data_IF_259292101811
#
_entry.id   IF_259292101811
#
_cell.length_a   1.000
_cell.length_b   1.000
_cell.length_c   1.000
_cell.angle_alpha   90.00
_cell.angle_beta   90.00
_cell.angle_gamma   90.00
#
_symmetry.space_group_name_H-M   'P 1'
#
loop_
_entity.id
_entity.type
_entity.pdbx_description
1 polymer ?
#
# COMPACT_ATOMS: atom_id res chain seq x y z
N UNK A 1 32.53 -9.07 10.89
CA UNK A 1 31.67 -8.45 11.72
C UNK A 1 31.33 -7.33 11.19
N UNK A 2 29.90 -7.55 11.14
CA UNK A 2 29.73 -6.11 10.36
C UNK A 2 28.11 -5.80 11.25
N UNK A 3 28.41 -4.60 11.94
CA UNK A 3 27.25 -3.93 12.98
C UNK A 3 26.56 -3.11 12.15
N UNK A 4 25.28 -2.73 11.46
CA UNK A 4 24.63 -1.61 11.48
C UNK A 4 23.72 -0.98 12.32
N UNK A 5 23.78 0.40 12.62
CA UNK A 5 23.20 1.40 13.12
C UNK A 5 22.26 2.21 12.47
N UNK A 6 20.66 1.84 12.50
CA UNK A 6 19.68 2.58 11.89
C UNK A 6 19.06 3.90 12.84
N UNK A 7 18.32 4.76 12.26
CA UNK A 7 18.10 5.85 12.98
C UNK A 7 16.74 6.40 11.99
N UNK A 8 15.92 6.55 12.75
CA UNK A 8 14.85 6.90 11.80
C UNK A 8 13.77 7.70 12.54
N UNK A 9 13.64 8.83 12.09
CA UNK A 9 12.52 10.09 12.57
C UNK A 9 11.30 10.55 11.19
N UNK A 10 10.26 10.53 12.25
CA UNK A 10 8.98 9.99 11.77
C UNK A 10 8.11 11.19 12.10
N UNK A 11 7.11 11.86 11.12
CA UNK A 11 6.52 13.10 11.87
C UNK A 11 5.46 13.08 10.79
N UNK A 12 4.27 12.64 11.40
CA UNK A 12 2.93 12.68 10.73
C UNK A 12 2.31 14.13 11.31
N UNK A 13 2.08 14.36 10.30
CA UNK A 13 0.82 15.86 10.84
C UNK A 13 -1.03 15.71 10.70
N UNK A 14 -1.73 15.85 11.76
CA UNK A 14 -2.98 15.80 11.49
C UNK A 14 -3.74 16.13 10.40
N UNK A 15 -4.27 15.87 9.75
CA UNK A 15 -5.52 16.93 9.18
C UNK A 15 -7.08 16.96 9.66
N UNK A 16 -6.93 18.50 9.42
CA UNK A 16 -8.81 18.73 9.94
C UNK A 16 -9.56 17.52 9.84
N UNK A 17 -9.89 16.66 9.13
CA UNK A 17 -10.73 15.69 8.89
C UNK A 17 -10.81 14.58 10.02
N UNK A 18 -9.63 14.60 10.94
CA UNK A 18 -9.60 13.48 11.76
C UNK A 18 -8.83 12.27 11.70
N UNK A 19 -8.82 11.51 10.37
CA UNK A 19 -8.57 10.81 9.66
C UNK A 19 -6.77 10.17 10.35
N UNK A 20 -5.92 10.89 10.84
CA UNK A 20 -4.38 10.76 11.02
C UNK A 20 -4.36 11.51 12.21
N UNK A 21 -4.33 10.74 13.13
CA UNK A 21 -3.36 12.10 14.21
C UNK A 21 -2.37 12.10 14.23
N UNK A 22 -1.33 13.38 15.09
CA UNK A 22 -0.25 13.78 14.75
C UNK A 22 0.65 12.57 15.46
N UNK A 23 1.76 12.15 15.19
CA UNK A 23 2.65 11.53 15.42
C UNK A 23 3.90 11.85 14.77
N UNK A 24 4.89 12.15 16.53
CA UNK A 24 6.24 12.15 16.29
C UNK A 24 6.95 10.94 16.67
N UNK A 25 7.82 10.31 15.99
CA UNK A 25 8.26 9.02 16.52
C UNK A 25 10.14 9.01 16.05
N UNK A 26 10.54 8.78 17.18
CA UNK A 26 11.95 8.18 17.13
C UNK A 26 12.40 7.26 17.34
N UNK A 27 13.18 6.53 16.43
CA UNK A 27 13.38 4.78 16.40
C UNK A 27 14.92 5.06 16.17
N UNK A 28 15.85 3.97 16.86
CA UNK A 28 16.90 3.77 16.97
C UNK A 28 17.28 1.88 16.96
N UNK A 29 17.74 1.70 16.12
CA UNK A 29 17.96 -0.01 16.22
C UNK A 29 19.36 -0.33 15.64
N UNK A 30 19.74 -1.57 15.87
CA UNK A 30 20.53 -2.26 15.12
C UNK A 30 20.57 -3.39 14.76
N UNK A 31 21.58 -3.57 14.00
CA UNK A 31 21.70 -5.31 13.63
C UNK A 31 23.24 -5.59 13.64
N UNK A 32 23.64 -6.68 14.52
CA UNK A 32 24.82 -7.43 14.29
C UNK A 32 24.48 -8.94 13.84
N UNK A 33 25.69 -8.99 12.55
CA UNK A 33 26.01 -10.26 12.08
C UNK A 33 27.48 -11.05 12.64
N UNK A 34 27.12 -12.00 12.94
CA UNK A 34 28.07 -13.00 13.37
C UNK A 34 28.18 -14.16 12.83
N UNK A 35 28.91 -15.04 12.80
CA UNK A 35 29.45 -16.30 12.29
C UNK A 35 29.61 -15.85 10.07
N UNK A 36 29.27 -16.72 9.33
CA UNK A 36 29.02 -16.42 8.31
C UNK A 36 27.82 -15.56 7.91
N UNK A 37 26.57 -16.19 8.36
CA UNK A 37 25.47 -15.59 8.09
C UNK A 37 24.73 -14.97 8.62
N UNK A 38 25.35 -15.38 10.25
CA UNK A 38 23.77 -15.33 11.57
C UNK A 38 23.46 -14.35 11.90
N UNK A 39 22.67 -13.52 11.99
CA UNK A 39 22.17 -12.36 12.53
C UNK A 39 21.10 -12.01 13.82
N UNK A 40 21.40 -10.98 14.57
CA UNK A 40 20.15 -10.68 15.59
C UNK A 40 20.45 -9.28 15.49
N UNK A 41 19.21 -8.82 15.63
CA UNK A 41 18.74 -6.70 15.64
C UNK A 41 17.92 -6.90 16.12
N UNK A 42 17.54 -5.05 16.85
CA UNK A 42 16.19 -5.32 17.25
C UNK A 42 16.43 -3.27 16.86
N UNK A 43 14.97 -2.70 17.47
CA UNK A 43 14.72 -1.73 17.02
C UNK A 43 13.62 -1.14 18.72
N UNK A 44 14.13 0.12 18.58
CA UNK A 44 13.40 0.51 19.80
C UNK A 44 12.64 1.67 19.45
N UNK A 45 11.47 1.96 19.53
CA UNK A 45 10.76 3.55 19.00
C UNK A 45 9.86 3.86 20.47
N UNK A 46 9.97 5.41 19.96
CA UNK A 46 8.75 5.90 21.10
C UNK A 46 8.39 7.21 20.46
N UNK A 47 7.07 7.66 21.10
CA UNK A 47 5.87 9.05 19.86
C UNK A 47 4.81 8.70 20.71
N UNK A 48 4.18 9.91 20.21
CA UNK A 48 2.93 10.57 20.61
C UNK A 48 1.85 9.87 20.66
N UNK A 49 1.93 8.59 19.89
CA UNK A 49 1.11 7.31 19.90
C UNK A 49 1.51 6.29 20.61
N UNK A 50 2.42 6.09 21.34
CA UNK A 50 3.33 4.83 22.19
C UNK A 50 4.24 4.65 21.65
N UNK A 51 5.10 3.74 22.77
CA UNK A 51 6.45 2.87 21.78
C UNK A 51 6.34 1.85 21.04
N UNK A 52 7.06 0.86 20.92
CA UNK A 52 7.55 0.25 20.19
C UNK A 52 8.94 -0.56 20.35
N UNK A 53 8.78 -2.00 20.32
CA UNK A 53 10.27 -2.60 20.19
C UNK A 53 9.80 -3.99 19.45
N UNK A 54 11.28 -4.21 18.86
CA UNK A 54 11.51 -5.20 17.77
C UNK A 54 12.63 -5.90 17.76
N UNK A 55 12.58 -7.71 18.24
CA UNK A 55 13.86 -8.17 18.34
C UNK A 55 13.39 -9.12 16.93
N UNK A 56 14.98 -9.55 16.59
CA UNK A 56 14.74 -10.23 15.16
C UNK A 56 16.46 -11.12 15.28
N UNK A 57 16.26 -12.51 14.95
CA UNK A 57 17.23 -13.15 15.31
C UNK A 57 17.50 -14.61 14.17
N UNK A 58 18.17 -14.69 12.94
CA UNK A 58 18.49 -15.66 12.37
C UNK A 58 19.85 -16.48 12.42
N UNK A 59 19.68 -17.31 12.80
CA UNK A 59 21.09 -18.38 13.07
C UNK A 59 20.63 -19.53 12.35
N UNK A 60 21.92 -19.64 11.62
CA UNK A 60 22.19 -20.83 10.75
C UNK A 60 23.08 -22.24 11.12
N UNK A 61 22.82 -23.08 11.31
CA UNK A 61 22.97 -24.22 12.39
C UNK A 61 23.92 -25.06 11.19
N UNK A 62 23.38 -24.90 9.24
CA UNK A 62 24.24 -25.58 8.32
C UNK A 62 24.21 -24.51 7.57
N UNK A 63 25.23 -25.07 6.17
CA UNK A 63 24.67 -23.91 5.28
C UNK A 63 23.56 -24.03 4.09
N UNK A 64 22.88 -24.75 4.83
CA UNK A 64 21.49 -25.35 4.11
C UNK A 64 20.37 -25.22 5.08
N UNK A 65 20.33 -24.76 6.37
CA UNK A 65 19.62 -25.14 7.36
C UNK A 65 20.06 -23.79 8.27
N UNK A 66 18.74 -22.97 8.52
CA UNK A 66 18.88 -21.62 9.66
C UNK A 66 17.13 -22.04 10.77
N UNK A 67 17.78 -21.20 11.89
CA UNK A 67 16.25 -21.09 12.59
C UNK A 67 16.32 -19.39 12.50
N UNK A 68 15.02 -19.09 12.76
CA UNK A 68 14.75 -17.78 12.66
C UNK A 68 13.55 -17.34 14.02
N UNK A 69 13.59 -16.36 14.35
CA UNK A 69 12.88 -15.95 15.41
C UNK A 69 12.56 -14.23 14.95
N UNK A 70 11.43 -13.91 15.42
CA UNK A 70 11.06 -12.27 15.83
C UNK A 70 10.30 -12.05 17.04
N UNK A 71 10.08 -11.08 17.81
CA UNK A 71 9.80 -10.86 18.54
C UNK A 71 8.86 -9.00 18.37
N UNK A 72 7.66 -8.71 18.20
CA UNK A 72 7.21 -7.20 18.08
C UNK A 72 6.32 -7.05 19.31
N UNK A 73 6.17 -5.45 19.62
CA UNK A 73 5.64 -4.97 20.79
C UNK A 73 5.39 -4.08 20.17
N UNK A 74 4.28 -3.24 20.93
CA UNK A 74 4.03 -1.82 20.37
C UNK A 74 2.70 -1.53 21.44
N UNK A 75 2.79 -0.28 22.11
CA UNK A 75 1.48 0.03 22.90
C UNK A 75 0.66 0.90 21.92
N UNK A 76 1.00 1.39 20.76
CA UNK A 76 0.26 2.08 19.88
C UNK A 76 -1.16 1.17 19.60
N UNK A 77 -2.48 1.89 19.91
CA UNK A 77 -3.39 1.62 19.47
C UNK A 77 -4.35 2.10 18.56
N UNK A 78 -3.73 3.21 17.72
CA UNK A 78 -4.63 4.04 17.09
C UNK A 78 -4.75 3.17 16.10
N UNK A 79 -6.39 3.03 15.30
CA UNK A 79 -6.64 2.02 14.24
C UNK A 79 -6.30 2.12 12.57
N UNK A 80 -5.47 3.76 12.36
CA UNK A 80 -5.47 4.22 11.48
C UNK A 80 -4.26 3.84 10.53
N UNK A 81 -3.09 3.32 11.20
CA UNK A 81 -1.92 3.29 10.27
C UNK A 81 -1.68 1.99 9.77
N UNK A 82 -2.28 1.16 9.20
CA UNK A 82 -2.00 -0.10 8.83
C UNK A 82 -1.07 0.36 7.62
N UNK A 83 -1.18 0.89 6.77
CA UNK A 83 -0.14 1.14 5.64
C UNK A 83 1.05 2.06 5.81
N UNK A 84 1.42 2.01 6.96
CA UNK A 84 2.78 2.03 7.70
C UNK A 84 3.34 1.68 8.61
N UNK A 85 2.91 1.11 9.42
CA UNK A 85 3.25 -0.05 10.49
C UNK A 85 2.74 -1.10 10.66
N UNK A 86 3.24 -2.18 9.61
CA UNK A 86 2.76 -3.56 9.49
C UNK A 86 2.94 -4.02 10.57
N UNK A 87 3.65 -3.85 11.86
CA UNK A 87 4.38 -4.71 12.89
C UNK A 87 3.37 -3.99 14.25
N UNK A 88 2.20 -3.73 14.03
CA UNK A 88 1.14 -3.16 15.07
C UNK A 88 0.72 -4.71 15.66
N UNK A 89 1.05 -5.41 15.40
CA UNK A 89 0.60 -6.88 16.15
C UNK A 89 1.38 -7.54 17.33
N UNK A 90 1.68 -7.20 18.55
CA UNK A 90 2.66 -7.86 19.36
C UNK A 90 2.30 -9.21 19.19
N UNK A 91 4.12 -9.83 19.15
CA UNK A 91 3.70 -11.49 19.44
C UNK A 91 5.42 -11.40 18.92
N UNK A 92 5.69 -13.00 18.64
CA UNK A 92 6.63 -13.71 18.30
C UNK A 92 6.52 -14.42 16.86
N UNK A 93 7.61 -14.92 16.79
CA UNK A 93 7.51 -15.71 15.01
C UNK A 93 8.80 -16.25 15.26
N UNK A 94 8.51 -17.46 15.12
CA UNK A 94 9.73 -18.72 15.49
C UNK A 94 9.24 -19.90 14.18
N UNK A 95 10.52 -19.89 13.68
CA UNK A 95 10.48 -20.92 12.42
C UNK A 95 12.13 -21.32 11.94
N UNK A 96 12.03 -22.24 11.07
CA UNK A 96 13.05 -23.09 10.27
C UNK A 96 12.98 -23.30 8.97
N UNK A 97 14.08 -22.96 8.44
CA UNK A 97 13.98 -22.94 6.99
C UNK A 97 15.22 -23.75 6.61
N UNK A 98 14.88 -24.59 5.37
CA UNK A 98 15.47 -25.65 4.48
C UNK A 98 16.16 -25.59 3.16
N UNK A 99 17.24 -25.41 2.67
CA UNK A 99 17.22 -25.27 1.54
C UNK A 99 17.58 -26.95 0.89
N UNK A 100 16.20 -27.03 0.51
CA UNK A 100 16.52 -29.28 0.27
C UNK A 100 17.44 -29.36 -1.37
N UNK A 101 17.46 -28.26 -2.23
CA UNK A 101 18.06 -27.78 -3.46
C UNK A 101 18.80 -26.48 -3.62
N UNK A 102 19.24 -26.34 -4.48
CA UNK A 102 19.71 -24.87 -5.19
C UNK A 102 18.54 -24.23 -5.54
N UNK A 103 16.98 -24.90 -6.02
CA UNK A 103 15.81 -24.36 -6.55
C UNK A 103 14.61 -24.60 -5.35
N UNK A 104 14.54 -25.50 -4.16
CA UNK A 104 13.85 -25.42 -3.45
C UNK A 104 14.09 -25.04 -2.17
N UNK A 105 13.11 -24.50 -1.41
CA UNK A 105 13.11 -24.21 0.31
C UNK A 105 12.48 -24.75 0.61
N UNK A 106 12.39 -25.14 1.97
CA UNK A 106 10.97 -25.81 2.73
C UNK A 106 11.24 -24.68 3.84
N UNK A 107 9.95 -24.58 4.51
CA UNK A 107 10.39 -23.81 5.56
C UNK A 107 8.45 -24.31 6.70
N UNK A 108 9.33 -24.15 8.19
CA UNK A 108 7.19 -23.94 9.17
C UNK A 108 7.81 -22.81 9.90
N UNK A 109 6.71 -22.59 10.23
CA UNK A 109 6.69 -21.47 11.47
C UNK A 109 5.58 -21.05 12.18
N UNK A 110 5.71 -21.20 13.31
CA UNK A 110 5.08 -20.91 14.41
C UNK A 110 4.60 -19.38 14.80
N UNK A 111 3.17 -18.77 14.59
CA UNK A 111 3.43 -17.17 15.02
C UNK A 111 2.14 -16.97 16.27
N UNK A 112 2.66 -16.57 16.99
CA UNK A 112 1.46 -16.36 17.87
C UNK A 112 1.29 -14.30 17.66
N UNK A 113 0.20 -14.29 17.39
CA UNK A 113 -0.16 -12.87 17.37
C UNK A 113 -1.21 -12.25 18.78
N UNK A 114 -1.19 -10.88 19.18
CA UNK A 114 -2.23 -10.65 19.86
C UNK A 114 -2.39 -8.39 19.29
N UNK A 115 -3.56 -8.73 19.35
CA UNK A 115 -4.17 -7.46 18.76
C UNK A 115 -4.34 -6.36 19.76
N UNK A 116 -4.36 -5.11 19.78
CA UNK A 116 -4.20 -4.12 20.96
C UNK A 116 -5.68 -4.33 21.46
N UNK A 117 -6.63 -4.49 20.28
CA UNK A 117 -8.18 -4.73 20.73
C UNK A 117 -8.45 -6.03 21.76
N UNK A 118 -7.40 -7.43 21.90
CA UNK A 118 -7.33 -8.23 23.03
C UNK A 118 -7.70 -9.26 22.53
N UNK A 119 -8.02 -9.37 21.19
CA UNK A 119 -7.75 -10.71 19.82
C UNK A 119 -6.46 -11.43 19.76
N UNK A 120 -6.52 -12.48 20.54
CA UNK A 120 -5.31 -13.10 20.05
C UNK A 120 -5.19 -14.43 19.37
N UNK A 121 -3.92 -15.24 18.78
CA UNK A 121 -3.78 -16.65 17.61
C UNK A 121 -2.43 -16.66 17.65
N UNK A 122 -2.34 -18.11 17.46
CA UNK A 122 -1.37 -19.19 17.36
C UNK A 122 -0.95 -19.87 16.30
N UNK A 123 -0.56 -19.72 15.11
CA UNK A 123 -0.87 -20.26 13.70
C UNK A 123 0.41 -20.82 13.25
N UNK A 124 0.43 -21.91 12.86
CA UNK A 124 1.51 -22.81 12.40
C UNK A 124 1.15 -22.91 10.76
N UNK A 125 2.26 -21.97 10.09
CA UNK A 125 3.05 -22.34 8.56
C UNK A 125 3.49 -23.37 8.34
N UNK A 126 3.33 -24.25 7.42
CA UNK A 126 4.06 -24.94 6.60
C UNK A 126 4.35 -23.95 4.99
N UNK A 127 5.55 -24.63 4.40
CA UNK A 127 5.69 -23.74 3.27
C UNK A 127 6.78 -24.22 2.44
N UNK A 128 6.64 -23.89 1.09
CA UNK A 128 7.55 -24.28 0.06
C UNK A 128 7.80 -23.01 -1.04
N UNK A 129 9.33 -23.10 -1.44
CA UNK A 129 9.40 -21.92 -2.43
C UNK A 129 10.50 -22.68 -3.43
N UNK A 130 10.10 -22.52 -4.89
CA UNK A 130 10.77 -22.98 -6.11
C UNK A 130 10.89 -22.22 -6.51
N UNK A 131 12.57 -22.56 -7.22
CA UNK A 131 12.60 -21.87 -8.32
C UNK A 131 13.62 -22.46 -9.46
N UNK A 132 12.30 -22.30 -10.47
CA UNK A 132 12.27 -22.73 -11.47
C UNK A 132 13.09 -22.94 -12.60
N UNK A 133 13.76 -21.59 -12.43
CA UNK A 133 15.11 -20.79 -13.48
C UNK A 133 15.26 -19.52 -13.02
N UNK A 134 15.76 -18.59 -13.77
CA UNK A 134 16.11 -17.20 -13.39
C UNK A 134 15.26 -16.38 -13.32
N UNK A 135 15.16 -16.04 -12.21
CA UNK A 135 13.80 -14.63 -11.97
C UNK A 135 12.77 -15.61 -11.72
N UNK A 136 12.60 -16.80 -11.99
CA UNK A 136 11.26 -17.18 -11.28
C UNK A 136 10.81 -17.59 -9.98
N UNK A 137 10.10 -17.55 -9.22
CA UNK A 137 9.62 -17.88 -7.77
C UNK A 137 8.43 -18.59 -8.18
N UNK A 138 8.24 -19.82 -7.62
CA UNK A 138 6.94 -20.70 -7.35
C UNK A 138 6.80 -21.21 -5.61
N UNK A 139 5.19 -20.89 -4.82
CA UNK A 139 5.56 -20.98 -3.73
C UNK A 139 4.02 -21.39 -3.13
N UNK A 140 3.84 -22.46 -2.15
CA UNK A 140 2.98 -22.82 -1.41
C UNK A 140 2.59 -22.71 0.13
N UNK A 141 1.89 -22.73 0.30
CA UNK A 141 2.03 -23.21 2.10
C UNK A 141 0.18 -23.22 2.81
N UNK A 142 0.57 -23.69 3.57
CA UNK A 142 -0.85 -24.19 4.58
C UNK A 142 -0.48 -23.64 5.55
N UNK A 143 -1.43 -23.52 6.17
CA UNK A 143 -1.46 -23.05 7.71
C UNK A 143 -2.98 -23.00 8.21
N UNK A 144 -2.33 -23.48 9.51
CA UNK A 144 -3.43 -23.97 10.87
C UNK A 144 -3.37 -22.79 12.00
N UNK A 145 -4.10 -22.75 12.39
CA UNK A 145 -4.41 -21.41 13.25
C UNK A 145 -5.44 -21.46 14.58
N UNK A 146 -5.63 -21.15 15.95
CA UNK A 146 -6.53 -21.31 16.64
C UNK A 146 -6.72 -19.59 16.59
N UNK A 147 -7.43 -18.79 16.72
CA UNK A 147 -7.95 -17.45 16.84
C UNK A 147 -8.80 -17.47 18.04
N UNK A 148 -8.45 -16.44 19.24
CA UNK A 148 -9.73 -16.04 20.25
C UNK A 148 -10.08 -14.59 19.94
N UNK A 149 -11.38 -14.10 19.28
CA UNK A 149 -11.95 -12.80 19.62
C UNK A 149 -11.80 -12.38 20.32
N UNK A 150 -12.09 -10.84 20.60
CA UNK A 150 -12.61 -9.87 21.75
C UNK A 150 -13.41 -10.45 22.90
N UNK A 151 -14.04 -10.93 21.63
CA UNK A 151 -15.43 -11.43 23.12
C UNK A 151 -15.64 -12.92 23.61
N UNK A 152 -14.10 -13.60 23.36
CA UNK A 152 -13.52 -14.80 23.98
C UNK A 152 -14.22 -16.09 23.22
N UNK A 153 -14.87 -15.92 21.93
CA UNK A 153 -15.17 -16.79 21.06
C UNK A 153 -13.51 -17.81 20.41
N UNK A 154 -13.52 -18.35 20.41
CA UNK A 154 -12.83 -19.43 19.44
C UNK A 154 -12.97 -19.39 17.73
N UNK A 155 -12.07 -19.33 17.23
CA UNK A 155 -12.36 -19.53 15.62
C UNK A 155 -10.98 -20.45 15.11
N UNK A 156 -11.36 -21.39 14.51
CA UNK A 156 -10.13 -22.20 14.23
C UNK A 156 -10.16 -21.54 12.59
N UNK A 157 -8.98 -21.35 12.14
CA UNK A 157 -8.82 -20.72 10.99
C UNK A 157 -7.76 -21.63 9.94
N UNK A 158 -7.96 -22.11 9.16
CA UNK A 158 -7.22 -22.89 7.80
C UNK A 158 -7.03 -22.54 6.72
N UNK A 159 -5.92 -21.94 5.99
CA UNK A 159 -5.58 -21.40 5.07
C UNK A 159 -4.52 -22.33 3.97
N UNK A 160 -4.89 -21.95 3.05
CA UNK A 160 -4.12 -22.62 1.63
C UNK A 160 -3.45 -21.18 0.72
N UNK A 161 -2.63 -20.97 0.91
CA UNK A 161 -1.99 -20.72 -0.38
C UNK A 161 -0.93 -20.99 -1.51
N UNK A 162 -1.06 -20.33 -2.98
CA UNK A 162 -0.14 -20.44 -4.21
C UNK A 162 0.03 -18.77 -4.19
N UNK A 163 1.51 -19.24 -4.69
CA UNK A 163 2.18 -17.63 -4.91
C UNK A 163 2.96 -18.13 -6.01
N UNK A 164 2.98 -17.61 -7.02
CA UNK A 164 3.76 -17.32 -8.61
C UNK A 164 4.56 -15.89 -9.38
N UNK A 165 5.87 -16.09 -9.51
CA UNK A 165 6.26 -14.56 -9.83
C UNK A 165 7.38 -14.69 -10.77
N UNK A 166 7.56 -13.63 -11.44
CA UNK A 166 8.71 -13.83 -12.48
C UNK A 166 9.37 -12.66 -12.64
N UNK A 167 10.74 -12.03 -12.61
CA UNK A 167 11.56 -11.07 -12.53
C UNK A 167 12.35 -11.06 -13.57
N UNK A 168 12.38 -10.03 -14.57
CA UNK A 168 13.25 -10.61 -15.75
C UNK A 168 13.33 -8.79 -15.97
N UNK A 169 14.45 -8.58 -16.92
CA UNK A 169 15.04 -7.01 -17.19
C UNK A 169 13.79 -6.32 -17.44
N UNK A 170 12.78 -6.77 -18.40
CA UNK A 170 11.83 -5.87 -18.96
C UNK A 170 9.73 -6.14 -18.25
N UNK A 171 10.38 -7.73 -17.27
CA UNK A 171 8.51 -8.26 -16.68
C UNK A 171 9.06 -8.03 -15.10
N UNK A 172 8.09 -7.86 -14.25
CA UNK A 172 8.10 -8.10 -13.04
C UNK A 172 6.51 -8.72 -12.93
N UNK A 173 6.29 -9.70 -12.79
CA UNK A 173 4.65 -10.32 -12.25
C UNK A 173 4.93 -11.05 -10.61
N UNK A 174 3.98 -10.70 -10.58
CA UNK A 174 3.67 -11.47 -8.39
C UNK A 174 2.11 -11.75 -9.02
N UNK A 175 1.60 -13.07 -8.05
CA UNK A 175 0.38 -13.50 -8.50
C UNK A 175 0.73 -14.32 -7.16
N UNK A 176 -0.86 -14.24 -6.24
CA UNK A 176 -1.03 -15.22 -4.78
C UNK A 176 -2.38 -15.38 -5.37
N UNK A 177 -2.95 -16.42 -4.95
CA UNK A 177 -4.36 -16.95 -4.61
C UNK A 177 -4.03 -17.71 -3.36
N UNK A 178 -5.17 -17.04 -2.56
CA UNK A 178 -5.35 -17.62 -0.81
C UNK A 178 -7.18 -18.07 -0.83
N UNK A 179 -7.08 -19.33 -0.24
CA UNK A 179 -8.39 -19.77 0.58
C UNK A 179 -8.11 -19.89 1.89
N UNK A 180 -9.11 -19.22 2.71
CA UNK A 180 -8.85 -18.92 3.87
C UNK A 180 -10.50 -19.64 4.40
N UNK A 181 -10.36 -20.22 5.52
CA UNK A 181 -11.68 -21.28 6.12
C UNK A 181 -11.43 -20.63 7.60
N UNK A 182 -12.45 -20.08 7.98
CA UNK A 182 -12.55 -19.84 9.61
C UNK A 182 -14.20 -20.79 9.97
N UNK A 183 -13.95 -21.46 11.48
CA UNK A 183 -14.77 -21.84 11.48
C UNK A 183 -14.56 -21.98 13.26
N UNK A 184 -16.02 -22.37 14.07
CA UNK A 184 -16.14 -21.94 15.65
C UNK A 184 -16.89 -20.46 15.86
N UNK A 185 -16.50 -19.44 16.50
CA UNK A 185 -17.18 -18.27 16.61
C UNK A 185 -17.58 -17.57 15.50
N UNK A 186 -16.71 -17.29 14.46
CA UNK A 186 -17.01 -17.11 13.12
C UNK A 186 -17.38 -18.36 12.18
N UNK A 187 -17.86 -18.34 10.82
CA UNK A 187 -18.22 -19.42 10.32
C UNK A 187 -18.18 -19.07 8.64
N UNK A 188 -16.98 -18.94 8.13
CA UNK A 188 -16.56 -17.71 6.68
C UNK A 188 -15.56 -18.51 6.14
N UNK A 189 -16.09 -18.76 4.47
CA UNK A 189 -14.91 -19.27 3.19
C UNK A 189 -14.77 -17.71 3.09
N UNK A 190 -13.44 -17.67 2.48
CA UNK A 190 -13.13 -16.74 2.11
C UNK A 190 -11.66 -16.77 1.23
N UNK A 191 -12.00 -16.21 -0.55
CA UNK A 191 -10.84 -15.87 -1.19
C UNK A 191 -10.41 -14.70 -1.35
N UNK A 192 -8.98 -14.76 -1.24
CA UNK A 192 -8.62 -13.46 -1.88
C UNK A 192 -7.17 -13.87 -3.03
N UNK A 193 -7.14 -12.76 -3.54
CA UNK A 193 -6.06 -12.76 -4.98
C UNK A 193 -5.20 -11.39 -4.72
N UNK A 194 -4.31 -11.48 -5.00
CA UNK A 194 -3.13 -10.60 -5.14
C UNK A 194 -2.30 -10.36 -6.83
N UNK A 195 -2.70 -9.45 -7.74
CA UNK A 195 -2.02 -9.87 -8.41
C UNK A 195 -1.13 -8.48 -9.06
N UNK A 196 -0.14 -8.36 -9.27
CA UNK A 196 1.02 -7.87 -10.16
C UNK A 196 1.91 -7.55 -11.15
N UNK A 197 1.23 -6.63 -12.52
CA UNK A 197 2.63 -7.25 -13.38
C UNK A 197 2.80 -5.70 -13.44
N UNK A 198 4.61 -5.83 -13.85
CA UNK A 198 5.07 -4.16 -14.61
C UNK A 198 5.80 -4.87 -15.90
N UNK A 199 5.50 -4.39 -16.82
CA UNK A 199 6.16 -4.62 -18.28
C UNK A 199 6.73 -3.87 -19.15
N UNK A 200 8.22 -3.59 -19.11
CA UNK A 200 8.70 -2.80 -19.97
C UNK A 200 8.73 -2.76 -21.38
N UNK A 201 8.09 -2.70 -22.56
CA UNK A 201 8.04 -2.85 -24.14
C UNK A 201 8.96 -2.46 -24.63
N UNK A 202 9.36 -1.41 -23.95
CA UNK A 202 10.93 -0.47 -24.46
C UNK A 202 11.26 0.10 -23.66
N UNK A 203 12.32 1.08 -24.07
CA UNK A 203 12.59 2.01 -23.25
C UNK A 203 11.98 3.20 -23.32
N UNK A 204 11.07 3.65 -24.03
CA UNK A 204 9.81 4.41 -24.40
C UNK A 204 8.45 4.16 -23.58
N UNK A 205 8.05 2.91 -23.27
CA UNK A 205 6.90 2.28 -23.14
C UNK A 205 6.66 1.28 -22.00
N UNK A 206 6.31 1.54 -21.05
CA UNK A 206 6.03 0.65 -19.69
C UNK A 206 4.45 0.51 -19.43
N UNK A 207 3.81 -0.33 -18.82
CA UNK A 207 2.38 -1.25 -19.03
C UNK A 207 2.60 -1.52 -16.99
N UNK A 208 1.95 -1.16 -16.10
CA UNK A 208 1.44 -1.82 -14.80
C UNK A 208 0.34 -1.89 -14.54
N UNK A 209 -0.04 -3.41 -13.84
CA UNK A 209 -1.40 -3.49 -13.25
C UNK A 209 -1.75 -4.05 -12.21
N UNK A 210 -2.64 -3.81 -11.53
CA UNK A 210 -2.87 -4.53 -10.46
C UNK A 210 -4.17 -4.92 -10.29
N UNK A 211 -4.28 -6.20 -9.63
CA UNK A 211 -5.99 -6.81 -9.48
C UNK A 211 -5.65 -7.60 -7.82
N UNK A 212 -6.45 -6.62 -7.10
CA UNK A 212 -6.87 -7.18 -5.89
C UNK A 212 -8.08 -7.81 -5.92
N UNK A 213 -8.53 -8.64 -5.32
CA UNK A 213 -10.22 -9.36 -5.31
C UNK A 213 -9.94 -10.27 -4.12
N UNK A 214 -10.93 -10.34 -3.46
CA UNK A 214 -11.72 -10.40 -1.62
C UNK A 214 -12.91 -10.49 -1.78
N UNK A 215 -13.08 -12.36 -1.71
CA UNK A 215 -14.90 -12.72 -1.28
C UNK A 215 -14.72 -13.69 -0.28
N UNK A 216 -15.92 -12.85 0.36
CA UNK A 216 -16.17 -13.64 1.59
C UNK A 216 -17.37 -14.20 1.58
N UNK A 217 -18.01 -14.70 2.09
CA UNK A 217 -18.96 -16.37 2.29
C UNK A 217 -19.18 -16.61 3.77
N UNK A 218 -20.22 -15.58 4.60
CA UNK A 218 -20.61 -15.96 5.86
C UNK A 218 -21.70 -16.70 6.05
N UNK A 219 -21.29 -17.98 6.78
CA UNK A 219 -22.24 -18.94 6.87
C UNK A 219 -23.66 -18.55 7.77
N UNK A 220 -23.29 -17.81 8.97
CA UNK A 220 -24.13 -17.48 10.12
C UNK A 220 -24.94 -15.62 9.62
N UNK A 221 -24.13 -15.57 8.82
CA UNK A 221 -24.72 -14.10 9.09
C UNK A 221 -24.29 -13.30 7.26
N UNK A 222 -25.12 -13.56 6.82
CA UNK A 222 -25.28 -13.05 5.40
C UNK A 222 -25.39 -11.89 5.15
N UNK A 223 -25.04 -10.64 5.94
CA UNK A 223 -24.78 -9.40 6.30
C UNK A 223 -23.17 -9.02 6.40
N UNK A 224 -22.54 -10.28 6.59
CA UNK A 224 -20.89 -10.26 6.55
C UNK A 224 -20.81 -10.46 5.34
N UNK A 225 -21.58 -11.35 4.48
CA UNK A 225 -20.31 -11.32 2.87
C UNK A 225 -20.23 -10.34 2.52
N UNK A 226 -18.94 -10.25 2.04
CA UNK A 226 -18.02 -8.66 1.20
C UNK A 226 -17.49 -9.15 -0.08
N UNK A 227 -17.70 -8.60 -0.49
CA UNK A 227 -16.69 -8.75 -1.77
C UNK A 227 -16.12 -7.54 -2.43
N UNK A 228 -14.80 -7.69 -2.02
CA UNK A 228 -13.54 -6.46 -2.73
C UNK A 228 -13.05 -7.08 -4.12
N UNK A 229 -13.05 -5.59 -5.18
CA UNK A 229 -12.30 -5.56 -6.13
C UNK A 229 -11.83 -4.33 -6.43
N UNK A 230 -10.10 -4.88 -6.38
CA UNK A 230 -9.60 -3.53 -6.87
C UNK A 230 -8.33 -3.21 -8.50
N UNK A 231 -9.09 -3.05 -9.30
CA UNK A 231 -8.51 -3.07 -10.36
C UNK A 231 -7.60 -2.04 -10.83
N UNK A 232 -6.40 -2.12 -11.13
CA UNK A 232 -5.37 -1.11 -11.44
C UNK A 232 -4.68 -1.13 -12.97
N UNK A 233 -5.59 -0.48 -13.67
CA UNK A 233 -4.37 -0.70 -15.34
C UNK A 233 -3.83 0.33 -15.77
N UNK A 234 -2.41 0.71 -16.26
CA UNK A 234 -2.45 2.10 -16.73
C UNK A 234 -0.79 1.78 -17.37
N UNK A 235 -0.55 2.77 -18.29
CA UNK A 235 0.79 2.95 -18.88
C UNK A 235 1.26 3.86 -18.60
N UNK A 236 2.21 4.49 -18.72
CA UNK A 236 3.71 5.22 -18.89
C UNK A 236 4.50 5.30 -20.14
N UNK A 237 4.55 6.27 -21.28
CA UNK A 237 5.21 6.78 -21.83
C UNK A 237 6.12 7.84 -21.80
N UNK A 238 7.59 7.98 -22.70
CA UNK A 238 8.37 8.76 -22.44
C UNK A 238 9.03 8.28 -23.81
N UNK A 239 9.20 9.67 -24.96
CA UNK A 239 10.35 9.14 -25.95
C UNK A 239 11.80 8.69 -25.20
N UNK A 240 12.22 7.91 -25.53
CA UNK A 240 13.82 7.44 -25.26
C UNK A 240 14.83 8.68 -25.49
N UNK A 241 14.71 8.99 -27.06
CA UNK A 241 15.57 10.20 -27.72
C UNK A 241 14.73 11.55 -26.90
N UNK A 242 13.91 11.77 -26.17
CA UNK A 242 13.24 13.08 -26.14
C UNK A 242 13.01 13.44 -24.46
N UNK A 243 13.02 14.01 -23.96
CA UNK A 243 12.46 14.42 -22.60
C UNK A 243 11.57 15.05 -22.56
N UNK A 244 11.31 15.82 -23.80
CA UNK A 244 10.05 16.48 -24.02
C UNK A 244 8.76 16.17 -23.43
N UNK A 245 8.51 14.87 -23.66
CA UNK A 245 7.45 14.70 -23.63
C UNK A 245 7.22 13.35 -22.26
N UNK A 246 6.06 13.68 -21.79
CA UNK A 246 5.83 12.08 -20.93
C UNK A 246 4.33 12.08 -20.81
N UNK A 247 3.49 11.00 -21.11
CA UNK A 247 2.70 10.83 -20.95
C UNK A 247 2.28 9.41 -19.48
N UNK A 248 1.05 9.57 -19.21
CA UNK A 248 0.76 8.57 -17.93
C UNK A 248 -0.89 8.33 -18.10
N UNK A 249 -1.39 7.03 -18.28
CA UNK A 249 -2.81 6.98 -18.14
C UNK A 249 -3.15 6.18 -17.57
N UNK A 250 -4.09 6.03 -16.24
CA UNK A 250 -4.59 5.04 -15.22
C UNK A 250 -5.74 4.94 -15.57
N UNK A 251 -6.17 3.55 -15.40
CA UNK A 251 -7.86 3.19 -14.99
C UNK A 251 -8.04 2.31 -13.80
N UNK A 252 -8.68 2.90 -12.98
CA UNK A 252 -8.97 1.61 -11.81
C UNK A 252 -10.41 1.81 -11.76
N UNK A 253 -10.97 0.29 -11.40
CA UNK A 253 -12.12 -0.42 -11.23
C UNK A 253 -12.20 -0.25 -9.33
N UNK A 254 -12.80 -0.07 -8.74
CA UNK A 254 -13.19 0.05 -7.55
C UNK A 254 -14.90 -0.99 -7.71
N UNK A 255 -14.70 -1.99 -6.76
CA UNK A 255 -15.51 -3.02 -6.45
C UNK A 255 -15.71 -2.98 -4.84
N UNK A 256 -16.95 -2.10 -4.04
CA UNK A 256 -16.56 -2.59 -2.51
C UNK A 256 -17.90 -3.16 -1.98
N UNK A 257 -18.27 -3.96 -1.38
CA UNK A 257 -19.92 -4.29 -1.00
C UNK A 257 -18.67 -4.19 0.72
N UNK A 258 -18.29 -3.68 1.78
CA UNK A 258 -17.77 -3.33 2.42
C UNK A 258 -17.85 -4.61 3.37
N UNK A 259 -16.64 -4.45 4.30
CA UNK A 259 -16.73 -6.14 4.99
C UNK A 259 -16.84 -5.30 6.47
N UNK A 260 -17.06 -6.42 7.42
CA UNK A 260 -17.82 -5.61 8.80
C UNK A 260 -16.24 -5.21 9.25
N UNK A 261 -14.71 -5.53 8.98
CA UNK A 261 -14.26 -5.09 9.54
C UNK A 261 -13.96 -3.54 9.27
N UNK A 262 -14.74 -2.89 8.12
CA UNK A 262 -14.61 -1.21 7.88
C UNK A 262 -15.83 -1.01 8.07
N UNK A 263 -15.58 -0.53 9.30
CA UNK A 263 -16.95 0.13 10.29
C UNK A 263 -16.99 1.81 9.81
N UNK A 264 -16.14 1.87 9.32
CA UNK A 264 -15.63 3.51 9.07
C UNK A 264 -16.76 3.83 7.91
N UNK A 265 -17.30 3.15 6.99
CA UNK A 265 -17.55 4.09 5.20
C UNK A 265 -19.09 2.65 5.23
N UNK A 266 -20.26 3.33 5.76
CA UNK A 266 -21.77 3.08 5.98
C UNK A 266 -22.37 2.56 4.38
N UNK A 267 -21.31 2.67 3.21
CA UNK A 267 -21.46 2.66 2.07
C UNK A 267 -21.31 1.66 0.77
N UNK A 268 -21.47 1.33 0.18
CA UNK A 268 -21.53 0.01 -0.82
C UNK A 268 -21.08 0.82 -1.82
N UNK A 269 -20.00 0.47 -2.94
CA UNK A 269 -19.72 1.50 -3.95
C UNK A 269 -19.11 0.69 -5.34
N UNK A 270 -19.01 1.28 -6.29
CA UNK A 270 -18.61 0.55 -7.50
C UNK A 270 -18.29 1.87 -8.62
N UNK A 271 -16.97 1.67 -8.52
CA UNK A 271 -16.47 3.05 -9.40
C UNK A 271 -15.60 2.82 -10.11
N UNK A 272 -15.53 3.38 -11.22
CA UNK A 272 -14.23 3.46 -12.52
C UNK A 272 -13.78 4.75 -12.72
N UNK A 273 -12.20 5.09 -12.31
CA UNK A 273 -11.95 6.18 -12.57
C UNK A 273 -10.81 6.17 -13.76
N UNK A 274 -11.36 7.20 -14.81
CA UNK A 274 -9.81 7.04 -15.99
C UNK A 274 -9.10 7.84 -16.06
N UNK A 275 -8.01 8.15 -15.66
CA UNK A 275 -7.55 9.60 -15.59
C UNK A 275 -6.10 9.23 -17.10
N UNK A 276 -5.80 10.22 -17.49
CA UNK A 276 -4.44 10.92 -18.43
C UNK A 276 -4.01 11.93 -17.44
N UNK A 277 -2.62 11.86 -17.69
CA UNK A 277 -1.82 13.19 -17.64
C UNK A 277 -1.11 13.02 -18.75
N UNK A 278 -0.20 13.99 -19.06
CA UNK A 278 0.89 14.54 -19.63
C UNK A 278 1.66 15.83 -19.39
N UNK A 279 3.00 16.09 -19.97
CA UNK A 279 3.93 17.16 -19.43
C UNK A 279 4.71 16.95 -20.49
N UNK A 280 4.58 18.20 -21.16
CA UNK A 280 5.50 18.85 -22.14
C UNK A 280 6.14 19.79 -21.49
N UNK A 281 7.55 19.49 -21.95
CA UNK A 281 8.67 20.61 -21.56
C UNK A 281 8.99 21.08 -22.79
N UNK A 282 8.83 22.51 -23.09
CA UNK A 282 9.13 23.57 -24.34
C UNK A 282 10.22 23.59 -24.56
N UNK A 283 10.85 24.33 -23.51
CA UNK A 283 12.54 24.35 -23.49
C UNK A 283 12.84 23.82 -21.63
N UNK A 284 14.01 24.69 -21.47
CA UNK A 284 14.81 24.32 -19.98
C UNK A 284 13.95 25.13 -18.95
N UNK A 285 13.06 26.32 -19.16
CA UNK A 285 12.40 27.30 -18.64
C UNK A 285 10.99 26.96 -18.36
N UNK A 286 10.28 26.22 -19.54
CA UNK A 286 9.02 26.25 -19.28
C UNK A 286 8.56 24.77 -19.44
N UNK A 287 7.82 24.51 -18.98
CA UNK A 287 6.90 23.12 -18.06
C UNK A 287 5.53 23.27 -18.40
N UNK A 288 4.94 22.50 -19.23
CA UNK A 288 3.31 22.36 -19.15
C UNK A 288 3.06 21.34 -18.82
N UNK A 289 1.97 21.00 -17.76
CA UNK A 289 1.58 19.67 -17.32
C UNK A 289 -0.39 19.77 -17.59
N UNK A 290 -0.47 18.77 -18.04
CA UNK A 290 -2.39 18.55 -18.04
C UNK A 290 -2.74 17.61 -17.43
N UNK A 291 -3.78 17.13 -16.73
CA UNK A 291 -4.49 16.42 -16.32
C UNK A 291 -5.91 16.39 -16.52
N UNK A 292 -6.47 14.68 -17.03
CA UNK A 292 -8.11 15.10 -17.43
C UNK A 292 -8.39 13.53 -16.33
N UNK A 293 -9.15 13.65 -15.99
CA UNK A 293 -9.70 12.32 -15.07
C UNK A 293 -11.27 12.23 -14.80
N UNK A 294 -11.82 11.41 -15.28
CA UNK A 294 -13.19 11.04 -14.79
C UNK A 294 -13.60 9.60 -14.14
N UNK A 295 -14.44 10.18 -13.18
CA UNK A 295 -15.31 8.70 -12.26
C UNK A 295 -16.71 8.82 -12.63
N UNK A 296 -16.91 7.78 -12.67
CA UNK A 296 -18.05 7.25 -12.77
C UNK A 296 -18.69 5.70 -11.93
N UNK A 297 -19.76 5.94 -11.40
CA UNK A 297 -19.83 4.74 -10.12
C UNK A 297 -21.28 5.17 -9.56
N UNK A 298 -21.75 3.92 -8.87
CA UNK A 298 -22.66 3.80 -7.85
C UNK A 298 -22.63 3.70 -6.44
N UNK A 299 -23.42 4.24 -5.96
CA UNK A 299 -23.19 4.31 -3.96
C UNK A 299 -24.11 4.12 -4.02
N UNK A 300 -24.40 2.97 -2.47
CA UNK A 300 -25.60 2.46 -1.52
C UNK A 300 -24.79 3.26 -0.31
N UNK A 301 -26.20 3.80 0.40
CA UNK A 301 -26.21 4.00 1.98
C UNK A 301 -26.64 2.96 2.14
N UNK A 302 -26.33 2.14 3.22
CA UNK A 302 -26.37 1.58 4.27
C UNK A 302 -26.40 0.30 3.31
N UNK A 303 -26.07 -1.01 4.32
CA UNK A 303 -25.00 -2.34 4.02
C UNK A 303 -25.97 -3.50 3.17
N UNK A 304 -26.38 -3.48 1.69
CA UNK A 304 -26.92 -3.94 1.56
C UNK A 304 -28.71 -4.13 1.74
N UNK A 305 -28.87 -2.94 2.04
CA UNK A 305 -30.11 -2.21 1.68
C UNK A 305 -30.74 -0.92 1.41
N UNK A 306 -30.17 -0.40 0.73
CA UNK A 306 -30.28 0.93 0.20
C UNK A 306 -30.57 1.00 -1.56
N UNK A 307 -30.92 2.14 -1.90
CA UNK A 307 -31.28 2.18 -3.72
C UNK A 307 -29.38 2.23 -3.84
N UNK A 308 -29.32 2.41 -5.19
CA UNK A 308 -28.11 2.82 -5.64
C UNK A 308 -28.11 4.30 -6.38
N UNK A 309 -27.57 4.65 -5.71
CA UNK A 309 -26.63 6.15 -6.58
C UNK A 309 -26.21 6.45 -7.80
N UNK A 310 -26.54 6.73 -8.53
CA UNK A 310 -25.60 7.20 -9.62
C UNK A 310 -24.55 8.08 -9.54
N UNK A 311 -23.24 8.29 -9.25
CA UNK A 311 -22.06 9.00 -9.43
C UNK A 311 -21.53 9.42 -10.23
N UNK A 312 -21.35 10.93 -11.12
CA UNK A 312 -19.98 10.81 -12.09
C UNK A 312 -19.53 12.53 -11.46
N UNK A 313 -17.89 12.29 -11.86
CA UNK A 313 -17.11 13.13 -11.55
C UNK A 313 -16.66 13.84 -12.56
N UNK A 314 -16.07 14.65 -13.12
CA UNK A 314 -15.32 14.98 -14.57
C UNK A 314 -13.91 16.04 -13.33
N UNK A 315 -12.93 16.26 -13.99
CA UNK A 315 -12.04 16.91 -13.24
C UNK A 315 -11.04 17.20 -14.78
N UNK A 316 -10.37 18.25 -14.60
CA UNK A 316 -9.60 18.98 -15.42
C UNK A 316 -8.33 19.48 -14.60
N UNK A 317 -7.24 19.52 -14.55
CA UNK A 317 -6.17 20.23 -14.32
C UNK A 317 -5.14 20.93 -15.33
N UNK A 318 -4.60 22.17 -15.34
CA UNK A 318 -3.71 22.58 -16.31
C UNK A 318 -2.50 23.46 -15.40
N UNK A 319 -1.11 22.78 -15.35
CA UNK A 319 -0.38 23.48 -14.55
C UNK A 319 0.73 23.73 -15.55
N UNK A 320 1.08 25.25 -15.17
CA UNK A 320 2.16 25.84 -15.38
C UNK A 320 3.12 26.36 -14.83
N UNK A 321 4.81 25.91 -15.03
CA UNK A 321 5.72 25.89 -14.67
C UNK A 321 6.74 26.61 -15.02
N UNK A 322 7.51 28.00 -14.52
CA UNK A 322 8.47 28.52 -15.17
C UNK A 322 9.88 28.82 -14.64
N UNK A 323 10.85 28.45 -15.07
CA UNK A 323 12.13 28.83 -14.07
C UNK A 323 12.14 30.61 -14.28
N UNK A 324 11.74 30.74 -12.92
CA UNK A 324 12.24 32.52 -12.67
C UNK A 324 13.79 32.92 -12.83
N UNK A 325 14.57 32.08 -12.41
CA UNK A 325 16.32 32.17 -12.26
C UNK A 325 16.45 30.93 -11.73
N UNK A 326 17.97 30.80 -11.93
CA UNK A 326 18.72 29.52 -11.49
C UNK A 326 18.25 28.60 -10.73
N UNK A 327 17.88 27.31 -10.85
CA UNK A 327 17.32 26.71 -9.66
C UNK A 327 16.21 26.93 -9.06
N UNK A 328 15.20 28.11 -9.58
CA UNK A 328 13.99 28.31 -9.08
C UNK A 328 13.17 28.52 -10.02
N UNK A 329 11.61 27.83 -9.39
CA UNK A 329 10.52 27.65 -10.55
C UNK A 329 9.50 27.84 -9.44
N UNK A 330 8.38 28.80 -10.48
CA UNK A 330 7.43 29.54 -9.97
C UNK A 330 6.20 27.61 -10.14
N UNK A 331 5.38 27.61 -9.79
CA UNK A 331 4.25 27.10 -10.28
C UNK A 331 2.84 27.39 -10.32
N UNK A 332 2.15 27.47 -11.21
CA UNK A 332 0.69 27.90 -11.11
C UNK A 332 -0.32 26.70 -11.36
N UNK A 333 -1.16 25.92 -10.88
CA UNK A 333 -2.09 25.46 -11.31
C UNK A 333 -3.44 25.93 -11.60
N UNK A 334 -4.12 26.20 -12.16
CA UNK A 334 -5.67 25.98 -12.36
C UNK A 334 -6.63 24.30 -12.48
N UNK A 335 -7.33 24.02 -11.47
CA UNK A 335 -8.10 22.92 -11.44
C UNK A 335 -9.35 23.48 -11.44
N UNK A 336 -10.00 22.50 -12.18
CA UNK A 336 -11.66 22.29 -12.10
C UNK A 336 -12.56 20.92 -12.18
N UNK A 337 -12.97 21.25 -10.90
CA UNK A 337 -14.19 19.95 -10.71
C UNK A 337 -15.83 19.99 -10.83
N UNK A 338 -16.29 19.26 -11.85
CA UNK A 338 -17.74 18.87 -12.16
C UNK A 338 -18.41 17.77 -11.66
N UNK A 339 -19.39 17.81 -10.43
CA UNK A 339 -20.13 16.76 -9.83
C UNK A 339 -21.02 16.22 -9.91
N UNK A 340 -21.70 15.47 -10.85
CA UNK A 340 -23.52 15.70 -10.81
C UNK A 340 -23.75 15.78 -10.02
N UNK A 341 -25.41 16.20 -9.82
CA UNK A 341 -25.64 16.68 -8.46
C UNK A 341 -25.21 17.57 -7.61
N UNK A 342 -23.36 17.59 -7.66
CA UNK A 342 -23.26 18.58 -6.59
C UNK A 342 -22.49 19.84 -7.29
N UNK A 343 -22.61 19.88 -8.38
CA UNK A 343 -21.86 21.64 -9.00
C UNK A 343 -20.77 21.51 -9.14
N UNK A 344 -20.24 22.19 -9.81
CA UNK A 344 -18.86 22.52 -10.50
C UNK A 344 -18.33 23.14 -9.47
N UNK A 345 -16.97 22.86 -9.26
CA UNK A 345 -15.73 23.56 -8.60
C UNK A 345 -14.65 23.84 -8.82
N UNK A 346 -14.26 25.37 -8.49
CA UNK A 346 -12.24 25.47 -9.16
C UNK A 346 -11.72 26.53 -8.44
N UNK A 347 -10.28 25.84 -8.54
CA UNK A 347 -9.42 26.79 -7.91
C UNK A 347 -8.06 26.49 -8.14
N UNK A 348 -7.08 27.39 -7.72
CA UNK A 348 -5.82 27.74 -8.35
C UNK A 348 -4.89 27.00 -6.97
N UNK A 349 -3.67 26.64 -7.08
CA UNK A 349 -2.93 25.85 -6.54
C UNK A 349 -1.40 26.84 -7.14
N UNK A 350 -0.48 27.59 -6.26
CA UNK A 350 0.51 28.25 -6.61
C UNK A 350 1.72 27.60 -5.89
N UNK A 351 2.75 27.81 -6.10
CA UNK A 351 4.16 27.30 -5.51
C UNK A 351 5.25 28.07 -6.08
N UNK A 352 6.09 27.85 -5.33
CA UNK A 352 7.95 28.26 -5.73
C UNK A 352 8.58 26.96 -4.99
N UNK A 353 9.17 26.23 -6.41
CA UNK A 353 10.06 24.99 -6.12
C UNK A 353 11.58 25.53 -6.55
N UNK A 354 12.39 24.69 -5.54
CA UNK A 354 14.35 25.05 -5.84
C UNK A 354 14.93 23.54 -6.15
N UNK A 355 15.34 23.42 -7.01
CA UNK A 355 16.58 22.54 -7.57
C UNK A 355 17.74 22.39 -6.44
N UNK A 356 18.01 21.31 -5.58
CA UNK A 356 19.22 21.39 -4.82
C UNK A 356 19.80 20.76 -5.38
N UNK A 357 20.70 20.79 -6.00
CA UNK A 357 21.59 19.81 -6.86
C UNK A 357 21.26 19.20 -7.75
N UNK A 358 21.52 18.08 -7.94
CA UNK A 358 20.60 17.21 -9.36
C UNK A 358 19.82 15.97 -9.01
N UNK A 359 19.67 16.39 -7.47
CA UNK A 359 18.75 14.52 -6.94
C UNK A 359 17.59 15.49 -6.29
N UNK A 360 17.74 16.57 -5.75
CA UNK A 360 16.22 16.55 -5.29
C UNK A 360 15.74 18.39 -5.49
N UNK A 361 14.02 18.22 -5.51
CA UNK A 361 13.49 19.39 -5.31
C UNK A 361 13.07 19.58 -4.00
N UNK A 362 12.80 21.01 -3.82
CA UNK A 362 12.14 21.55 -2.61
C UNK A 362 10.96 22.29 -3.16
N UNK A 363 10.04 22.20 -2.80
CA UNK A 363 9.02 23.32 -2.86
C UNK A 363 8.11 23.78 -1.55
N UNK A 364 7.43 24.96 -1.70
CA UNK A 364 6.23 25.61 -0.63
C UNK A 364 5.28 26.17 -1.59
N UNK A 365 3.92 25.84 -1.48
CA UNK A 365 2.88 27.03 -1.76
C UNK A 365 1.45 26.81 -1.15
N UNK A 366 0.51 27.11 -1.58
CA UNK A 366 -0.79 27.63 -1.12
C UNK A 366 -1.69 26.67 -2.00
N UNK A 367 -2.55 25.85 -1.64
CA UNK A 367 -3.43 25.66 -2.59
C UNK A 367 -5.00 26.26 -1.95
N UNK A 368 -5.69 26.80 -3.15
CA UNK A 368 -6.98 27.61 -2.98
C UNK A 368 -7.97 26.42 -3.34
N UNK A 369 -7.69 25.35 -3.75
CA UNK A 369 -9.12 24.62 -4.18
C UNK A 369 -9.21 23.26 -2.64
N UNK A 370 -10.29 23.46 -2.46
CA UNK A 370 -11.02 22.57 -1.54
C UNK A 370 -11.81 21.30 -2.28
N UNK A 371 -10.78 20.95 -3.02
CA UNK A 371 -11.26 19.02 -3.40
C UNK A 371 -9.63 18.72 -3.88
N UNK A 372 -9.46 16.98 -4.06
CA UNK A 372 -8.18 16.43 -4.61
C UNK A 372 -8.90 16.63 -5.73
N UNK A 373 -7.36 16.26 -6.89
CA UNK A 373 -7.13 15.89 -8.06
C UNK A 373 -7.39 14.31 -8.08
N UNK A 374 -6.79 13.74 -6.82
CA UNK A 374 -7.28 11.96 -6.69
C UNK A 374 -9.18 11.65 -6.54
N UNK A 375 -9.56 11.35 -7.71
CA UNK A 375 -11.01 11.02 -8.10
C UNK A 375 -11.77 9.66 -7.27
N UNK A 376 -10.57 8.75 -6.79
CA UNK A 376 -10.34 7.42 -6.20
C UNK A 376 -10.76 7.78 -5.01
N UNK A 377 -11.04 9.10 -4.00
CA UNK A 377 -11.58 9.07 -2.75
C UNK A 377 -13.12 9.80 -2.85
N UNK A 378 -13.50 9.78 -2.15
CA UNK A 378 -14.97 10.79 -1.75
C UNK A 378 -14.63 12.35 -1.27
N UNK A 379 -13.66 11.96 0.05
CA UNK A 379 -13.83 13.09 0.88
C UNK A 379 -12.28 13.40 1.61
N UNK A 380 -11.76 14.12 0.16
CA UNK A 380 -10.78 14.71 0.85
C UNK A 380 -10.84 16.30 0.42
N UNK A 381 -10.83 17.41 1.51
CA UNK A 381 -10.90 18.62 1.66
C UNK A 381 -9.20 18.99 1.70
N UNK A 382 -8.88 19.82 1.02
CA UNK A 382 -7.58 20.16 1.08
C UNK A 382 -7.13 21.37 0.99
N UNK A 383 -7.55 22.40 1.66
CA UNK A 383 -7.29 23.91 1.25
C UNK A 383 -6.17 24.13 2.29
N UNK A 384 -4.47 25.03 1.77
CA UNK A 384 -3.77 25.05 2.95
C UNK A 384 -2.34 25.27 2.16
N UNK A 385 -1.59 25.29 3.00
CA UNK A 385 -0.10 25.34 2.52
C UNK A 385 -0.12 23.74 2.65
N UNK A 386 1.24 23.66 1.43
CA UNK A 386 2.19 22.53 1.47
C UNK A 386 3.82 23.04 1.55
N UNK A 387 4.54 21.57 1.40
CA UNK A 387 5.18 21.33 1.33
C UNK A 387 5.82 20.38 -0.20
N UNK A 388 6.16 20.34 -0.55
CA UNK A 388 6.88 19.41 -1.70
C UNK A 388 8.00 19.61 -2.00
N UNK A 389 8.82 17.96 -1.47
CA UNK A 389 9.82 17.29 -1.86
C UNK A 389 10.04 16.09 -2.92
N UNK A 390 10.95 16.25 -3.93
CA UNK A 390 10.48 15.44 -4.93
C UNK A 390 12.49 14.94 -5.04
N UNK A 391 12.46 13.33 -4.92
CA UNK A 391 13.95 13.40 -5.34
C UNK A 391 14.26 13.08 -6.82
N UNK A 392 14.94 13.07 -7.66
CA UNK A 392 15.20 13.13 -8.94
C UNK A 392 16.62 11.85 -9.02
N UNK A 393 16.56 10.84 -9.63
CA UNK A 393 17.29 9.70 -9.76
C UNK A 393 17.48 9.61 -11.47
#
# INVERSE_FOLDING_TARGET
>A
MMAGVKLRIQVTLDDDGGRYEDNTAIAVGGQYLFGDRSSVGGEVSTGDRGDAASLTAEYWLQPDWSLYGSYTWSTDTSQYDSLFNPNRQNGWTVGQRWRLSQQTNLFNESQYLKDPDGSQGLANTFGMDFYPGVGWNLGFTLQDGDLTNVDGGNVDRQAVSLNGGRTSGDTDWQSKVEYRRDRGAEDRDQWVTTNRLVHKFNESFRIAGRLNYADTDDHRDRLANARFIEGNAGFAWRPWDSARWEMFGRYTYLYDLSSLGQREQDYDQKTQVLSVEGVYRHDQHWEVAGKLARREGEVRYGRGSGPWFDSATDFAALQLRYEVVYAWHALAEYRWLDVKAGGTRQGWLVGLDRDIGKNFRIGAGYNFTEFSDDLTDFDYDHEGWFLNMVGMY
#
